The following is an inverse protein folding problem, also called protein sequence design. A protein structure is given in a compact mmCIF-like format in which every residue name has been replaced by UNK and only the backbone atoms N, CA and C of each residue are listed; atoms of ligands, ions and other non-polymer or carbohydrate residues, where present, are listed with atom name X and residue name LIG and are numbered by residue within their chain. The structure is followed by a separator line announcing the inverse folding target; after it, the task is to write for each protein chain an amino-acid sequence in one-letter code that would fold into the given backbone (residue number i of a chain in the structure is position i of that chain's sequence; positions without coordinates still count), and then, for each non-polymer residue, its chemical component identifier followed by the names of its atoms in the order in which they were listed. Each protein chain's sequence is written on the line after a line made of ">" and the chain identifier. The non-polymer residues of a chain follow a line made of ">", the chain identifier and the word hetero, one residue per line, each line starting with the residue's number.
data_IF_911570304644
#
_entry.id   IF_911570304644
#
_cell.length_a   1.000
_cell.length_b   1.000
_cell.length_c   1.000
_cell.angle_alpha   90.00
_cell.angle_beta   90.00
_cell.angle_gamma   90.00
#
_symmetry.space_group_name_H-M   'P 1'
#
loop_
_entity.id
_entity.type
_entity.pdbx_description
1 polymer ?
#
# COMPACT_ATOMS: atom_id res chain seq x y z
N UNK A 1 -16.32 2.34 -6.47
CA UNK A 1 -15.18 2.30 -5.34
C UNK A 1 -15.22 0.85 -6.17
N UNK A 2 -14.49 0.48 -6.90
CA UNK A 2 -14.47 -0.80 -7.75
C UNK A 2 -13.04 -1.55 -6.62
N UNK A 3 -13.25 -2.94 -6.55
CA UNK A 3 -12.56 -3.58 -5.19
C UNK A 3 -11.44 -4.33 -6.39
N UNK A 4 -10.77 -5.16 -5.57
CA UNK A 4 -9.54 -6.17 -6.42
C UNK A 4 -10.46 -6.94 -6.49
N UNK A 5 -11.25 -7.70 -6.01
CA UNK A 5 -12.02 -8.85 -5.95
C UNK A 5 -13.57 -8.53 -7.88
N UNK A 6 -13.67 -7.33 -8.05
CA UNK A 6 -14.42 -6.79 -8.74
C UNK A 6 -13.27 -6.71 -9.87
N UNK A 7 -12.23 -6.61 -10.36
CA UNK A 7 -11.29 -6.33 -11.36
C UNK A 7 -11.02 -7.46 -11.74
N UNK A 8 -11.28 -8.25 -10.98
CA UNK A 8 -10.58 -9.82 -11.57
C UNK A 8 -11.78 -10.73 -11.83
N UNK A 9 -13.06 -9.62 -12.12
CA UNK A 9 -14.63 -9.99 -12.66
C UNK A 9 -15.09 -10.85 -11.14
N UNK A 10 -14.80 -10.81 -10.14
CA UNK A 10 -15.32 -11.61 -8.78
C UNK A 10 -14.52 -12.75 -8.21
N UNK A 11 -15.07 -12.97 -7.11
CA UNK A 11 -14.55 -14.10 -6.27
C UNK A 11 -14.03 -15.59 -7.05
N UNK A 12 -14.84 -16.13 -7.69
CA UNK A 12 -14.61 -17.09 -8.69
C UNK A 12 -13.71 -16.90 -9.52
N UNK A 13 -14.08 -16.05 -10.73
CA UNK A 13 -12.47 -15.91 -12.18
C UNK A 13 -11.31 -15.55 -11.29
N UNK A 14 -11.34 -15.14 -10.07
CA UNK A 14 -9.87 -14.56 -9.06
C UNK A 14 -9.17 -15.62 -8.83
N UNK A 15 -10.11 -16.68 -8.37
CA UNK A 15 -10.04 -18.08 -7.79
C UNK A 15 -9.13 -18.75 -8.59
N UNK A 16 -9.99 -18.64 -9.97
CA UNK A 16 -9.88 -19.87 -10.64
C UNK A 16 -8.32 -19.44 -11.52
N UNK A 17 -8.29 -18.13 -12.33
CA UNK A 17 -6.79 -17.49 -12.29
C UNK A 17 -5.97 -17.68 -11.31
N UNK A 18 -6.15 -17.87 -10.26
CA UNK A 18 -5.02 -17.86 -9.16
C UNK A 18 -4.54 -19.40 -8.76
N UNK A 19 -5.38 -19.52 -8.94
CA UNK A 19 -5.51 -21.53 -8.98
C UNK A 19 -5.52 -21.91 -7.17
N UNK A 20 -6.46 -21.05 -6.74
CA UNK A 20 -6.67 -21.03 -5.49
C UNK A 20 -8.13 -21.42 -5.15
N UNK A 21 -8.76 -21.91 -4.45
CA UNK A 21 -10.02 -22.99 -3.76
C UNK A 21 -10.84 -21.25 -3.83
N UNK A 22 -12.02 -21.05 -4.32
CA UNK A 22 -12.91 -20.33 -3.94
C UNK A 22 -13.30 -19.66 -2.28
N UNK A 23 -13.22 -20.46 -1.81
CA UNK A 23 -13.14 -20.40 -0.52
C UNK A 23 -12.24 -19.42 0.21
N UNK A 24 -10.70 -20.05 -0.15
CA UNK A 24 -9.35 -19.26 0.05
C UNK A 24 -10.11 -17.67 -0.15
N UNK A 25 -10.60 -17.30 -1.47
CA UNK A 25 -10.34 -16.11 -2.15
C UNK A 25 -11.72 -15.45 -1.24
N UNK A 26 -12.23 -16.11 -1.19
CA UNK A 26 -13.81 -15.66 -0.28
C UNK A 26 -13.01 -15.44 1.18
N UNK A 27 -12.51 -15.76 1.86
CA UNK A 27 -12.06 -15.40 2.96
C UNK A 27 -10.88 -14.23 2.94
N UNK A 28 -10.54 -13.95 2.15
CA UNK A 28 -9.74 -12.71 1.75
C UNK A 28 -10.34 -11.43 1.47
N UNK A 29 -11.71 -11.56 1.10
CA UNK A 29 -12.36 -10.33 0.43
C UNK A 29 -13.29 -10.28 1.80
N UNK A 30 -13.61 -11.57 3.02
CA UNK A 30 -14.52 -11.26 3.98
C UNK A 30 -13.37 -10.55 5.12
N UNK A 31 -12.00 -10.91 5.09
CA UNK A 31 -11.19 -10.47 6.48
C UNK A 31 -10.73 -9.07 5.35
N UNK A 32 -10.92 -8.85 4.14
CA UNK A 32 -10.18 -7.38 3.68
C UNK A 32 -8.78 -7.20 3.33
N UNK A 33 -8.13 -8.82 3.87
CA UNK A 33 -6.93 -8.90 3.39
C UNK A 33 -6.04 -10.35 2.05
N UNK A 34 -5.28 -10.16 1.48
CA UNK A 34 -4.89 -11.01 0.69
C UNK A 34 -3.37 -11.15 1.57
N UNK A 35 -3.30 -12.50 1.67
CA UNK A 35 -1.90 -12.60 2.31
C UNK A 35 -0.20 -12.59 1.72
N UNK A 36 0.43 -12.06 2.49
CA UNK A 36 1.72 -11.01 2.17
C UNK A 36 2.06 -12.28 0.97
N UNK A 37 2.62 -13.58 1.46
CA UNK A 37 2.80 -14.27 0.12
C UNK A 37 2.33 -14.80 -1.01
N UNK A 38 0.85 -14.37 -1.15
CA UNK A 38 0.24 -14.31 -2.41
C UNK A 38 -0.06 -13.61 -2.94
N UNK A 39 0.76 -11.52 -2.40
CA UNK A 39 0.19 -10.68 -3.08
C UNK A 39 1.31 -10.22 -4.44
N UNK A 40 2.29 -11.21 -4.54
CA UNK A 40 2.94 -10.94 -5.44
C UNK A 40 2.48 -11.97 -6.93
N UNK A 41 1.71 -13.18 -6.19
CA UNK A 41 1.04 -14.19 -7.17
C UNK A 41 0.03 -13.59 -8.22
N UNK A 42 -1.05 -12.47 -6.83
CA UNK A 42 -1.67 -11.80 -7.49
C UNK A 42 -1.47 -10.56 -8.79
N UNK A 43 -0.48 -10.15 -8.59
CA UNK A 43 0.18 -8.95 -8.92
C UNK A 43 0.78 -9.54 -10.45
N UNK A 44 1.57 -10.87 -10.50
CA UNK A 44 1.71 -11.48 -11.91
C UNK A 44 0.68 -11.61 -12.67
N UNK A 45 -0.62 -12.35 -12.15
CA UNK A 45 -1.90 -13.05 -12.77
C UNK A 45 -2.64 -11.82 -13.09
N UNK A 46 -2.92 -10.44 -12.39
CA UNK A 46 -3.01 -9.80 -13.39
C UNK A 46 -2.10 -8.92 -14.06
N UNK A 47 -1.21 -9.20 -14.48
CA UNK A 47 -0.49 -8.36 -15.54
C UNK A 47 -0.01 -9.18 -16.72
N UNK A 48 -0.35 -10.48 -16.21
CA UNK A 48 -0.35 -11.85 -17.51
C UNK A 48 -1.91 -11.35 -17.56
N UNK A 49 -3.35 -11.21 -16.98
CA UNK A 49 -4.38 -10.78 -17.84
C UNK A 49 -4.37 -9.53 -18.25
N UNK A 50 -3.69 -8.78 -18.29
CA UNK A 50 -3.77 -7.35 -18.82
C UNK A 50 -4.86 -6.68 -17.59
N UNK A 51 -5.12 -7.02 -16.67
CA UNK A 51 -5.76 -6.60 -15.32
C UNK A 51 -5.25 -4.87 -15.06
N UNK A 52 -5.78 -4.14 -15.27
CA UNK A 52 -5.34 -2.52 -14.67
C UNK A 52 -5.60 -2.92 -12.97
N UNK A 53 -3.97 -3.60 -12.16
CA UNK A 53 -4.23 -3.08 -10.93
C UNK A 53 -2.95 -2.59 -10.30
N UNK A 54 -2.73 -1.99 -9.20
CA UNK A 54 -1.55 -2.48 -8.36
C UNK A 54 -1.16 -2.19 -7.09
N UNK A 55 0.12 -2.66 -6.44
CA UNK A 55 -0.06 -2.66 -5.31
C UNK A 55 -0.91 -2.35 -4.15
N UNK A 56 -1.26 -0.91 -4.71
CA UNK A 56 -2.07 -0.49 -3.06
C UNK A 56 -3.51 -1.65 -3.67
N UNK A 57 -3.99 -1.50 -4.37
CA UNK A 57 -5.30 -2.79 -4.67
C UNK A 57 -5.12 -3.82 -3.96
N UNK A 58 -4.02 -3.96 -3.93
CA UNK A 58 -3.24 -5.54 -3.64
C UNK A 58 -3.43 -5.81 -1.85
N UNK A 59 -2.74 -4.61 -1.25
CA UNK A 59 -2.59 -4.35 0.26
C UNK A 59 -4.14 -4.16 0.47
N UNK A 60 -5.02 -3.07 -0.24
CA UNK A 60 -6.35 -2.72 0.27
C UNK A 60 -7.64 -3.27 -0.67
N UNK A 61 -7.52 -4.55 -0.59
CA UNK A 61 -8.54 -5.38 -1.82
C UNK A 61 -9.44 -4.68 -1.49
N UNK A 62 -10.27 -4.39 -0.30
CA UNK A 62 -11.55 -3.56 -0.48
C UNK A 62 -11.58 -2.06 -0.80
N UNK A 63 -10.33 -1.47 -1.06
CA UNK A 63 -10.54 -0.30 -1.56
C UNK A 63 -9.88 0.38 0.42
N UNK A 64 -9.51 1.91 -0.22
CA UNK A 64 -8.97 2.94 1.09
C UNK A 64 -10.62 3.22 1.62
N UNK A 65 -11.20 3.01 2.88
CA UNK A 65 -11.80 3.89 3.38
C UNK A 65 -11.06 5.13 3.65
N UNK A 66 -11.49 6.49 3.28
CA UNK A 66 -10.83 7.71 3.66
C UNK A 66 -10.96 7.93 4.35
N UNK A 67 -12.37 7.39 5.52
CA UNK A 67 -12.58 7.81 6.96
C UNK A 67 -11.79 7.46 7.86
N UNK A 68 -10.21 7.14 7.38
CA UNK A 68 -9.03 6.87 8.49
C UNK A 68 -7.66 7.68 8.26
N UNK A 69 -8.50 8.73 7.73
CA UNK A 69 -7.45 9.98 8.28
C UNK A 69 -8.13 10.98 9.21
N UNK A 70 -8.30 10.48 10.70
CA UNK A 70 -8.42 11.03 11.50
C UNK A 70 -6.79 11.38 12.49
N UNK A 71 -6.27 12.27 12.44
CA UNK A 71 -5.40 12.63 13.77
C UNK A 71 -3.45 12.11 13.47
N UNK A 72 -3.01 12.75 12.19
CA UNK A 72 -1.70 12.87 12.49
C UNK A 72 -0.94 14.33 12.43
N UNK A 73 -2.27 14.73 11.50
CA UNK A 73 -1.99 16.16 11.55
C UNK A 73 -1.62 17.34 12.50
N UNK A 74 -1.25 17.47 13.47
CA UNK A 74 -0.70 18.55 14.45
C UNK A 74 0.14 18.41 15.12
N UNK A 75 1.33 18.03 15.04
CA UNK A 75 2.73 18.43 15.71
C UNK A 75 3.57 18.13 15.06
N UNK A 76 4.04 19.53 14.02
CA UNK A 76 5.30 20.14 13.55
C UNK A 76 4.76 21.70 13.36
N UNK A 77 4.46 21.96 13.88
CA UNK A 77 4.76 23.74 13.96
C UNK A 77 6.47 23.70 14.32
N UNK A 78 6.70 24.49 13.69
CA UNK A 78 7.68 25.74 14.60
C UNK A 78 9.25 25.29 14.62
N UNK A 79 10.14 25.27 13.58
CA UNK A 79 11.17 25.17 13.66
C UNK A 79 12.03 25.96 11.97
N UNK A 80 11.77 27.23 12.06
CA UNK A 80 12.17 28.55 11.21
C UNK A 80 12.94 28.94 11.98
N UNK A 81 14.70 28.61 11.60
CA UNK A 81 15.19 29.79 12.26
C UNK A 81 16.99 29.03 11.34
N UNK A 82 17.04 29.49 10.29
CA UNK A 82 17.45 30.54 9.74
C UNK A 82 19.61 30.68 10.53
N UNK A 83 20.52 30.91 9.65
CA UNK A 83 21.54 30.08 9.91
C UNK A 83 22.04 31.20 10.56
N UNK A 84 23.52 30.65 10.43
CA UNK A 84 24.98 31.56 10.97
C UNK A 84 26.13 30.20 10.54
N UNK A 85 26.64 30.84 9.29
CA UNK A 85 28.25 30.85 8.78
C UNK A 85 28.78 31.52 10.30
N UNK A 86 29.66 30.58 10.52
CA UNK A 86 30.96 31.41 11.04
C UNK A 86 32.29 30.68 12.03
N UNK A 87 32.94 30.77 10.60
CA UNK A 87 34.64 30.49 10.85
C UNK A 87 35.02 29.50 12.20
N UNK A 88 35.23 28.60 12.34
CA UNK A 88 36.92 27.66 12.62
C UNK A 88 38.32 27.85 11.56
N UNK A 89 38.58 28.95 11.65
CA UNK A 89 40.28 28.87 11.58
C UNK A 89 40.70 29.46 12.35
N UNK A 90 41.48 28.95 13.12
CA UNK A 90 42.07 29.65 14.74
C UNK A 90 43.03 28.72 15.78
N UNK A 91 44.02 28.43 14.74
CA UNK A 91 45.52 28.10 15.27
C UNK A 91 45.69 28.56 16.97
N UNK A 92 45.97 28.06 17.96
CA UNK A 92 46.48 28.52 19.12
C UNK A 92 47.88 27.18 19.03
N UNK A 93 48.89 28.10 18.95
CA UNK A 93 50.21 28.00 19.63
C UNK A 93 50.15 27.83 21.27
N UNK A 94 50.56 27.69 21.88
CA UNK A 94 51.68 27.69 22.81
C UNK A 94 52.34 26.42 23.62
#
# INVERSE_FOLDING_TARGET
>A
METLFDKFGGVRPMAEHLDEPPSTVQSWKTTGRVPAIKQQRVLEKAAELRIAITAEDVVFPLGRTVEAHGQLDARSDGATSSGNEREISGRVAA
#
